data_IF_079979374077
#
_entry.id   IF_079979374077
#
_cell.length_a   1.000
_cell.length_b   1.000
_cell.length_c   1.000
_cell.angle_alpha   90.00
_cell.angle_beta   90.00
_cell.angle_gamma   90.00
#
_symmetry.space_group_name_H-M   'P 1'
#
loop_
_entity.id
_entity.type
_entity.pdbx_description
1 polymer ?
#
# COMPACT_ATOMS: atom_id res chain seq x y z
N UNK A 1 1.66 -46.36 -61.52
CA UNK A 1 3.20 -46.27 -61.14
C UNK A 1 2.77 -44.34 -60.22
N UNK A 2 1.43 -44.13 -60.36
CA UNK A 2 1.33 -42.49 -59.73
C UNK A 2 0.64 -42.56 -58.94
N UNK A 3 0.14 -43.19 -57.92
CA UNK A 3 -0.58 -43.46 -56.77
C UNK A 3 0.61 -43.25 -55.77
N UNK A 4 1.69 -43.82 -55.73
CA UNK A 4 2.95 -44.14 -54.37
C UNK A 4 3.34 -43.01 -54.17
N UNK A 5 3.46 -41.84 -55.55
CA UNK A 5 4.03 -40.82 -55.20
C UNK A 5 3.24 -39.76 -54.23
N UNK A 6 1.91 -39.48 -54.60
CA UNK A 6 1.18 -39.23 -53.48
C UNK A 6 1.27 -39.04 -52.30
N UNK A 7 1.29 -40.58 -51.73
CA UNK A 7 1.34 -40.66 -50.45
C UNK A 7 2.42 -40.18 -49.89
N UNK A 8 3.85 -40.22 -50.16
CA UNK A 8 5.09 -39.84 -50.35
C UNK A 8 4.56 -38.42 -49.57
N UNK A 9 4.18 -36.93 -50.17
CA UNK A 9 4.60 -36.13 -50.39
C UNK A 9 3.09 -35.42 -49.10
N UNK A 10 2.08 -36.53 -48.80
CA UNK A 10 1.74 -36.21 -47.52
C UNK A 10 1.86 -36.31 -46.27
N UNK A 11 3.12 -37.62 -46.13
CA UNK A 11 3.52 -38.02 -45.55
C UNK A 11 4.50 -37.14 -44.72
N UNK A 12 5.01 -36.22 -45.83
CA UNK A 12 6.45 -35.67 -45.87
C UNK A 12 5.69 -34.19 -45.40
N UNK A 13 4.83 -33.51 -45.67
CA UNK A 13 3.87 -32.11 -45.12
C UNK A 13 3.23 -32.72 -43.93
N UNK A 14 2.69 -33.57 -43.68
CA UNK A 14 2.36 -33.95 -42.26
C UNK A 14 3.66 -33.88 -41.19
N UNK A 15 4.97 -33.95 -41.72
CA UNK A 15 6.34 -34.01 -40.40
C UNK A 15 6.47 -32.82 -40.50
N UNK A 16 6.42 -31.91 -41.60
CA UNK A 16 6.53 -30.40 -41.39
C UNK A 16 5.64 -29.45 -40.45
N UNK A 17 4.02 -30.04 -40.52
CA UNK A 17 3.14 -29.80 -39.80
C UNK A 17 3.37 -29.85 -38.60
N UNK A 18 3.94 -31.11 -38.12
CA UNK A 18 3.75 -31.54 -36.31
C UNK A 18 4.99 -30.50 -36.19
N UNK A 19 5.64 -30.50 -36.57
CA UNK A 19 7.06 -29.61 -35.91
C UNK A 19 6.68 -28.29 -35.21
N UNK A 20 5.78 -27.55 -36.58
CA UNK A 20 5.13 -26.07 -36.15
C UNK A 20 4.10 -25.60 -35.06
N UNK A 21 2.84 -26.99 -34.89
CA UNK A 21 2.64 -27.22 -34.27
C UNK A 21 2.60 -27.68 -32.70
N UNK A 22 3.85 -28.23 -32.66
CA UNK A 22 4.57 -28.25 -31.29
C UNK A 22 5.34 -26.74 -30.84
N UNK A 23 6.18 -26.28 -31.52
CA UNK A 23 6.44 -24.81 -31.30
C UNK A 23 5.56 -24.24 -30.73
N UNK A 24 4.11 -23.69 -31.86
CA UNK A 24 2.92 -23.18 -31.43
C UNK A 24 2.40 -23.46 -30.17
N UNK A 25 2.19 -24.68 -29.82
CA UNK A 25 1.96 -25.34 -28.48
C UNK A 25 3.03 -25.13 -27.24
N UNK A 26 4.34 -25.17 -27.38
CA UNK A 26 5.32 -24.31 -26.67
C UNK A 26 5.01 -23.01 -26.47
N UNK A 27 4.61 -22.19 -27.20
CA UNK A 27 4.72 -20.78 -26.86
C UNK A 27 3.58 -20.23 -26.07
N UNK A 28 2.26 -21.15 -26.23
CA UNK A 28 1.10 -20.89 -25.53
C UNK A 28 1.64 -21.54 -23.62
N UNK A 29 1.99 -22.58 -23.62
CA UNK A 29 2.80 -22.96 -22.38
C UNK A 29 3.65 -21.67 -21.82
N UNK A 30 4.75 -21.16 -22.81
CA UNK A 30 5.29 -20.13 -21.41
C UNK A 30 4.48 -19.16 -21.49
N UNK A 31 3.85 -18.00 -22.55
CA UNK A 31 2.72 -16.98 -22.00
C UNK A 31 2.29 -17.98 -21.17
N UNK A 32 1.16 -19.19 -20.84
CA UNK A 32 0.41 -19.57 -19.49
C UNK A 32 1.00 -19.54 -18.06
N UNK A 33 2.56 -19.84 -17.97
CA UNK A 33 2.81 -19.72 -17.22
C UNK A 33 3.77 -18.24 -16.81
N UNK A 34 4.19 -17.39 -17.61
CA UNK A 34 4.18 -16.10 -17.27
C UNK A 34 2.95 -15.39 -16.68
N UNK A 35 1.54 -15.76 -17.39
CA UNK A 35 0.34 -14.84 -16.88
C UNK A 35 0.37 -15.77 -15.31
N UNK A 36 0.34 -16.95 -15.27
CA UNK A 36 0.30 -17.34 -13.73
C UNK A 36 1.22 -17.04 -12.79
N UNK A 37 2.24 -16.54 -13.10
CA UNK A 37 3.50 -16.21 -12.38
C UNK A 37 2.66 -14.75 -11.71
N UNK A 38 2.78 -13.76 -12.90
CA UNK A 38 2.14 -12.30 -12.88
C UNK A 38 0.67 -12.32 -11.71
N UNK A 39 0.28 -13.46 -11.91
CA UNK A 39 -1.05 -13.58 -11.27
C UNK A 39 -1.03 -13.44 -9.84
N UNK A 40 0.15 -14.64 -9.69
CA UNK A 40 0.55 -14.89 -8.08
C UNK A 40 1.25 -14.08 -7.59
N UNK A 41 2.00 -13.48 -8.36
CA UNK A 41 2.74 -12.15 -7.79
C UNK A 41 1.87 -10.83 -7.38
N UNK A 42 0.93 -10.22 -8.45
CA UNK A 42 0.01 -9.63 -8.12
C UNK A 42 -1.23 -9.69 -6.77
N UNK A 43 -1.56 -11.29 -6.93
CA UNK A 43 -2.33 -11.62 -5.29
C UNK A 43 -1.28 -11.51 -4.05
N UNK A 44 0.05 -11.39 -4.46
CA UNK A 44 0.72 -11.46 -2.88
C UNK A 44 1.12 -9.75 -2.88
N UNK A 45 0.93 -9.18 -3.81
CA UNK A 45 0.58 -7.33 -3.53
C UNK A 45 -0.33 -7.13 -3.32
N UNK A 46 -1.19 -7.50 -3.37
CA UNK A 46 -2.78 -7.74 -2.52
C UNK A 46 -3.16 -8.08 -1.30
N UNK A 47 -2.26 -8.64 -0.72
CA UNK A 47 -2.30 -9.53 0.45
C UNK A 47 -1.96 -8.77 1.28
N UNK A 48 -0.36 -8.37 0.78
CA UNK A 48 0.40 -7.69 1.36
C UNK A 48 0.37 -6.17 2.23
N UNK A 49 -1.30 -5.39 1.02
CA UNK A 49 -1.62 -4.45 0.82
C UNK A 49 -2.88 -4.44 2.10
N UNK A 50 -3.93 -5.68 2.40
CA UNK A 50 -4.47 -5.65 2.86
C UNK A 50 -4.21 -5.75 4.60
N UNK A 51 -2.87 -6.65 4.77
CA UNK A 51 -1.98 -6.60 5.46
C UNK A 51 -1.49 -5.10 6.59
N UNK A 52 -1.39 -4.68 5.85
CA UNK A 52 -0.91 -3.28 5.80
C UNK A 52 -1.87 -2.24 6.00
N UNK A 53 -3.16 -2.42 5.38
CA UNK A 53 -4.33 -1.68 5.80
C UNK A 53 -4.75 -2.27 7.37
N UNK A 54 -5.40 -3.14 7.67
CA UNK A 54 -5.75 -3.72 8.92
C UNK A 54 -4.78 -3.17 10.16
N UNK A 55 -3.24 -3.22 10.10
CA UNK A 55 -2.38 -3.04 10.93
C UNK A 55 -2.47 -1.40 11.17
N UNK A 56 -2.48 -0.93 9.66
CA UNK A 56 -2.65 1.06 9.82
C UNK A 56 -3.59 1.25 10.87
N UNK A 57 -5.14 0.71 10.24
CA UNK A 57 -6.33 0.59 11.24
C UNK A 57 -6.17 0.80 12.83
N UNK A 58 -5.42 -0.36 13.15
CA UNK A 58 -4.98 -0.73 14.41
C UNK A 58 -4.41 0.69 14.83
N UNK A 59 -3.55 0.90 14.09
CA UNK A 59 -2.39 2.38 15.00
C UNK A 59 -3.24 3.67 14.74
N UNK A 60 -4.47 3.59 13.67
CA UNK A 60 -5.45 4.58 13.84
C UNK A 60 -6.07 4.55 14.87
N UNK A 61 -6.79 3.54 15.17
CA UNK A 61 -7.68 3.04 16.72
C UNK A 61 -6.84 3.93 17.65
N UNK A 62 -5.61 3.49 17.91
CA UNK A 62 -4.91 3.57 18.68
C UNK A 62 -4.62 5.16 19.08
N UNK A 63 -4.63 5.62 18.15
CA UNK A 63 -4.13 7.38 17.64
C UNK A 63 -5.49 7.82 18.39
N UNK A 64 -6.74 7.27 17.89
CA UNK A 64 -7.63 7.89 18.10
C UNK A 64 -8.07 8.03 19.51
N UNK A 65 -7.37 7.08 20.27
CA UNK A 65 -7.81 6.90 21.61
C UNK A 65 -7.03 7.44 22.67
N UNK A 66 -5.87 8.48 21.89
CA UNK A 66 -4.70 8.45 22.47
C UNK A 66 -5.03 9.49 24.16
N UNK A 67 -5.89 10.04 24.27
CA UNK A 67 -6.19 10.93 25.17
C UNK A 67 -5.99 9.69 26.94
N UNK A 68 -6.67 8.59 26.50
CA UNK A 68 -6.96 7.75 27.52
C UNK A 68 -5.68 6.73 28.03
N UNK A 69 -4.42 7.04 26.62
CA UNK A 69 -3.25 6.02 26.51
C UNK A 69 -2.05 7.35 27.69
N UNK A 70 -2.31 8.25 26.93
CA UNK A 70 -1.29 9.43 27.53
C UNK A 70 -1.43 10.45 28.23
N UNK A 71 -2.08 9.91 29.20
CA UNK A 71 -2.88 11.16 30.34
C UNK A 71 -3.17 12.06 29.71
N UNK A 72 -4.43 12.48 29.26
CA UNK A 72 -4.97 13.12 28.57
C UNK A 72 -3.81 14.63 27.61
N UNK A 73 -2.69 13.95 27.72
CA UNK A 73 -1.71 15.01 26.40
C UNK A 73 -2.19 14.97 24.95
N UNK A 74 -2.56 16.36 24.77
CA UNK A 74 -3.44 16.47 23.05
C UNK A 74 -2.56 16.94 22.03
N UNK A 75 -1.28 16.76 22.82
CA UNK A 75 0.25 17.15 21.41
C UNK A 75 0.56 16.06 21.35
N UNK A 76 0.69 15.81 19.89
CA UNK A 76 1.20 14.57 19.67
C UNK A 76 2.69 14.16 19.98
N UNK A 77 3.35 13.66 20.19
CA UNK A 77 4.67 13.32 20.44
C UNK A 77 6.10 12.02 19.49
N UNK A 78 7.04 13.05 19.40
CA UNK A 78 8.07 11.92 18.35
C UNK A 78 7.98 10.24 19.13
N UNK A 79 7.85 10.58 20.37
CA UNK A 79 7.73 9.15 21.57
C UNK A 79 6.89 7.98 21.29
N UNK A 80 5.78 8.83 21.09
CA UNK A 80 4.37 7.84 20.54
C UNK A 80 4.91 7.63 19.17
N UNK A 81 4.79 8.63 18.47
CA UNK A 81 4.95 7.65 17.02
C UNK A 81 6.46 6.57 16.96
N UNK A 82 6.75 6.76 17.44
CA UNK A 82 8.02 5.51 17.91
C UNK A 82 6.92 4.43 18.51
N UNK A 83 6.51 4.72 19.56
CA UNK A 83 6.03 3.35 20.55
C UNK A 83 4.76 2.58 18.68
N UNK A 84 4.32 3.39 18.21
CA UNK A 84 3.63 2.87 17.23
C UNK A 84 4.39 2.34 16.24
N UNK A 85 5.65 2.81 15.82
CA UNK A 85 6.31 1.95 14.82
C UNK A 85 6.82 0.68 15.71
N UNK A 86 7.31 0.40 16.65
CA UNK A 86 7.97 -0.88 17.15
C UNK A 86 6.36 -1.59 17.23
N UNK A 87 4.95 -1.32 18.01
CA UNK A 87 3.82 -2.36 17.51
C UNK A 87 3.56 -2.85 16.06
N UNK A 88 3.72 -1.55 15.42
CA UNK A 88 3.48 -2.25 13.72
C UNK A 88 4.32 -3.04 13.47
N UNK A 89 5.74 -2.91 13.71
CA UNK A 89 7.10 -4.13 13.86
C UNK A 89 6.64 -5.51 14.29
N UNK A 90 5.66 -5.77 15.92
CA UNK A 90 5.07 -6.78 16.18
C UNK A 90 4.05 -7.29 15.62
N UNK A 91 2.85 -6.36 14.93
CA UNK A 91 2.11 -7.22 14.39
C UNK A 91 2.78 -7.42 12.69
N UNK A 92 3.60 -7.00 12.19
CA UNK A 92 4.20 -7.92 10.95
C UNK A 92 5.17 -9.26 11.16
N UNK A 93 5.08 -9.18 12.59
CA UNK A 93 6.03 -10.43 12.91
C UNK A 93 5.76 -11.87 12.09
N UNK A 94 4.31 -12.27 11.73
CA UNK A 94 3.99 -13.19 11.33
C UNK A 94 3.25 -13.42 10.06
N UNK A 95 3.86 -12.12 9.74
CA UNK A 95 3.57 -11.64 8.02
C UNK A 95 4.74 -11.93 6.88
N UNK A 96 4.35 -11.32 5.51
CA UNK A 96 5.31 -11.84 4.73
C UNK A 96 6.00 -10.60 4.88
N UNK A 97 5.54 -8.86 5.12
CA UNK A 97 6.07 -8.27 5.78
C UNK A 97 7.19 -7.86 6.95
N UNK A 98 7.17 -9.26 7.51
CA UNK A 98 8.32 -9.68 8.90
C UNK A 98 9.50 -9.47 8.01
N UNK A 99 10.31 -8.77 9.01
CA UNK A 99 11.81 -7.81 8.33
C UNK A 99 12.42 -6.71 7.57
N UNK A 100 11.00 -6.75 6.89
CA UNK A 100 10.79 -5.61 5.64
C UNK A 100 11.47 -4.18 6.27
N UNK A 101 12.37 -3.61 5.41
CA UNK A 101 11.64 -2.18 5.99
C UNK A 101 10.66 -1.69 6.25
N UNK A 102 10.05 -0.64 6.87
CA UNK A 102 8.98 0.32 6.93
C UNK A 102 9.31 1.80 7.45
N UNK A 103 8.24 2.45 7.32
CA UNK A 103 8.14 3.60 8.19
C UNK A 103 6.71 3.95 8.42
N UNK A 104 6.54 4.55 9.57
CA UNK A 104 5.30 5.22 9.79
C UNK A 104 5.32 6.61 9.97
N UNK A 105 4.33 7.16 9.80
CA UNK A 105 4.10 8.59 9.54
C UNK A 105 3.15 9.27 10.00
N UNK A 106 2.85 10.21 11.23
CA UNK A 106 1.74 10.69 11.84
C UNK A 106 2.11 12.19 11.69
N UNK A 107 0.80 12.65 11.25
CA UNK A 107 0.28 14.48 11.03
C UNK A 107 -0.56 14.32 12.14
N UNK A 108 -0.94 15.89 12.53
CA UNK A 108 -1.29 16.12 13.77
C UNK A 108 -1.63 17.67 13.12
N UNK A 109 -2.82 17.64 12.86
CA UNK A 109 -3.34 19.22 12.68
C UNK A 109 -4.43 20.06 13.34
N UNK A 110 -3.91 20.54 14.49
CA UNK A 110 -4.81 21.29 15.62
C UNK A 110 -5.50 22.53 15.09
N UNK A 111 -6.43 23.45 15.85
CA UNK A 111 -7.12 24.22 15.06
C UNK A 111 -7.03 25.17 16.33
N UNK A 112 -7.09 26.45 15.47
CA UNK A 112 -7.75 27.93 16.86
C UNK A 112 -8.57 27.59 17.45
N UNK A 113 -8.72 28.19 18.80
CA UNK A 113 -9.96 28.05 19.74
C UNK A 113 -11.01 28.96 18.79
N UNK A 114 -12.41 28.76 18.77
CA UNK A 114 -13.04 30.10 18.16
C UNK A 114 -13.90 29.02 17.23
N UNK A 115 -15.37 29.85 16.46
CA UNK A 115 -15.88 29.50 15.18
C UNK A 115 -14.91 29.72 14.06
N UNK A 116 -13.93 29.33 13.72
CA UNK A 116 -13.32 29.15 12.58
C UNK A 116 -12.47 28.13 12.16
N UNK A 117 -12.19 27.70 11.54
CA UNK A 117 -12.20 26.33 11.19
C UNK A 117 -10.29 26.42 10.54
N UNK A 118 -9.68 27.27 11.54
CA UNK A 118 -8.65 27.92 10.82
C UNK A 118 -7.21 27.19 11.70
N UNK A 119 -6.53 26.23 10.85
CA UNK A 119 -5.59 25.50 11.50
C UNK A 119 -4.52 26.20 11.96
N UNK A 120 -4.04 25.83 13.48
CA UNK A 120 -2.95 26.45 14.18
C UNK A 120 -2.00 26.13 14.31
N UNK A 121 -1.92 24.58 14.15
CA UNK A 121 -0.47 23.56 13.94
C UNK A 121 -0.67 23.13 13.84
N UNK A 122 0.28 22.10 12.44
CA UNK A 122 0.49 21.36 12.04
C UNK A 122 1.53 20.23 12.68
N UNK A 123 2.09 19.39 12.99
CA UNK A 123 2.76 18.64 13.76
C UNK A 123 3.08 17.10 12.58
N UNK A 124 3.98 16.92 12.28
CA UNK A 124 4.93 15.74 11.41
C UNK A 124 5.97 15.36 11.86
N UNK A 125 5.92 13.93 12.39
CA UNK A 125 6.73 13.12 12.95
C UNK A 125 6.61 11.56 11.93
N UNK A 126 7.96 11.01 11.97
CA UNK A 126 8.29 9.81 11.20
C UNK A 126 9.10 9.12 12.07
N UNK A 127 8.73 7.92 12.07
CA UNK A 127 9.72 6.71 12.87
C UNK A 127 9.77 5.61 11.68
N UNK A 128 11.25 5.35 11.39
CA UNK A 128 11.37 4.17 10.68
C UNK A 128 12.54 4.53 9.39
N UNK A 129 12.67 3.82 8.32
CA UNK A 129 13.62 4.02 7.39
C UNK A 129 13.16 4.82 6.20
N UNK A 130 13.61 5.29 5.79
CA UNK A 130 13.57 7.09 5.00
C UNK A 130 13.22 6.45 3.64
N UNK A 131 12.57 6.26 2.38
CA UNK A 131 12.47 6.20 1.25
C UNK A 131 11.15 6.01 0.61
N UNK A 132 10.40 5.68 0.98
CA UNK A 132 8.69 5.80 0.53
C UNK A 132 8.47 6.96 0.06
N UNK A 133 8.25 7.00 -0.93
CA UNK A 133 7.53 8.22 -1.59
C UNK A 133 6.14 7.98 -1.07
N UNK A 134 5.80 8.50 0.15
CA UNK A 134 4.57 8.46 0.96
C UNK A 134 3.33 10.23 -0.03
N UNK A 135 2.62 10.16 -0.57
CA UNK A 135 1.76 10.75 -1.18
C UNK A 135 1.00 11.55 0.01
N UNK A 136 1.59 12.41 0.94
CA UNK A 136 1.46 13.10 1.78
C UNK A 136 -0.30 13.86 1.17
N UNK A 137 -1.11 13.56 1.65
CA UNK A 137 -2.77 14.14 1.54
C UNK A 137 -1.74 15.71 2.58
N UNK A 138 -1.92 16.92 1.81
CA UNK A 138 -2.24 17.82 2.57
C UNK A 138 -2.51 18.17 3.69
N UNK A 139 -1.97 17.90 4.83
CA UNK A 139 -3.10 18.17 6.45
C UNK A 139 -4.16 19.39 5.99
N UNK A 140 -3.24 20.73 5.87
CA UNK A 140 -3.34 21.86 6.08
C UNK A 140 -4.45 22.20 4.70
N UNK A 141 -4.95 21.26 3.33
CA UNK A 141 -6.08 21.01 2.60
C UNK A 141 -7.46 21.54 3.01
N UNK A 142 -8.23 22.42 2.44
CA UNK A 142 -9.72 22.32 2.92
C UNK A 142 -10.44 21.13 2.71
N UNK A 143 -10.10 19.97 2.28
CA UNK A 143 -10.90 19.00 2.12
C UNK A 143 -10.53 18.28 3.71
N UNK A 144 -9.45 18.51 4.28
CA UNK A 144 -9.07 17.90 5.24
C UNK A 144 -9.91 18.75 6.91
N UNK A 145 -9.43 20.01 6.36
CA UNK A 145 -10.38 20.78 7.79
C UNK A 145 -11.71 20.59 7.47
N UNK A 146 -12.08 20.93 6.54
CA UNK A 146 -13.83 20.55 6.54
C UNK A 146 -14.33 18.90 7.27
N UNK A 147 -13.00 18.07 7.60
CA UNK A 147 -13.69 17.01 8.18
C UNK A 147 -14.03 17.30 9.93
N UNK A 148 -13.15 18.28 9.96
CA UNK A 148 -13.08 18.65 12.05
C UNK A 148 -14.32 18.88 12.38
N UNK A 149 -14.71 18.16 13.67
CA UNK A 149 -15.60 18.19 14.52
C UNK A 149 -15.51 19.05 15.26
N UNK A 150 -16.25 19.85 15.89
CA UNK A 150 -16.81 20.50 16.79
C UNK A 150 -16.81 20.14 18.25
N UNK A 151 -16.39 20.79 19.33
CA UNK A 151 -16.97 20.08 20.70
C UNK A 151 -17.43 21.23 21.54
N UNK A 152 -18.64 21.00 21.31
CA UNK A 152 -19.33 22.23 22.36
C UNK A 152 -18.53 22.03 23.99
N UNK A 153 -18.43 20.88 24.40
CA UNK A 153 -18.02 20.87 25.79
C UNK A 153 -16.85 22.30 26.07
N UNK A 154 -15.81 21.95 24.98
CA UNK A 154 -14.50 22.52 25.38
C UNK A 154 -14.74 24.19 24.27
N UNK A 155 -15.59 24.01 23.53
CA UNK A 155 -15.87 25.43 22.47
C UNK A 155 -14.58 25.72 21.68
N UNK A 156 -14.30 24.30 21.24
CA UNK A 156 -13.03 24.28 20.30
C UNK A 156 -13.34 23.38 18.98
N UNK A 157 -12.39 23.11 17.82
CA UNK A 157 -12.48 22.21 16.96
C UNK A 157 -11.92 21.03 17.47
N UNK A 158 -11.92 20.03 17.09
CA UNK A 158 -11.24 18.84 17.95
C UNK A 158 -10.10 18.45 17.15
N UNK A 159 -8.68 18.18 16.83
CA UNK A 159 -7.85 17.92 15.84
C UNK A 159 -7.68 16.56 15.13
N UNK A 160 -7.54 16.61 14.25
CA UNK A 160 -7.44 15.39 12.88
C UNK A 160 -5.68 14.95 12.74
N UNK A 161 -5.76 13.54 13.35
CA UNK A 161 -4.66 12.69 13.13
C UNK A 161 -4.84 12.17 11.83
N UNK A 162 -3.47 12.07 11.30
CA UNK A 162 -3.69 10.66 10.16
C UNK A 162 -2.25 9.86 10.37
N UNK A 163 -1.94 8.71 10.15
CA UNK A 163 -1.13 7.92 10.45
C UNK A 163 -1.07 7.26 8.97
N UNK A 164 -0.05 6.96 8.74
CA UNK A 164 0.64 6.53 7.12
C UNK A 164 1.67 5.82 7.57
N UNK A 165 1.00 4.56 6.81
CA UNK A 165 2.18 3.35 6.94
C UNK A 165 3.09 3.08 5.94
N UNK A 166 4.17 2.81 5.42
CA UNK A 166 4.96 2.40 4.41
C UNK A 166 5.55 1.35 4.22
N UNK A 167 5.43 0.63 3.11
CA UNK A 167 6.62 -0.16 2.72
C UNK A 167 7.75 -0.38 1.95
N UNK A 168 8.99 0.08 2.41
CA UNK A 168 9.95 0.68 1.38
C UNK A 168 10.24 -0.80 0.16
N UNK A 169 10.69 -0.30 -1.06
CA UNK A 169 11.38 -1.62 -1.37
C UNK A 169 10.77 -2.80 -2.16
N UNK A 170 9.09 -2.64 -2.20
CA UNK A 170 8.60 -3.56 -2.83
C UNK A 170 8.50 -3.83 -4.43
N UNK A 171 9.12 -4.26 -5.00
CA UNK A 171 9.74 -4.66 -6.31
C UNK A 171 8.97 -6.09 -6.71
N UNK A 172 7.79 -5.87 -7.21
CA UNK A 172 7.75 -7.10 -8.00
C UNK A 172 7.30 -7.10 -9.37
N UNK A 173 7.21 -8.03 -9.88
CA UNK A 173 6.86 -8.48 -10.96
C UNK A 173 5.66 -7.56 -11.80
N UNK A 174 4.55 -8.02 -11.15
CA UNK A 174 3.68 -7.07 -11.62
C UNK A 174 4.11 -5.10 -12.19
N UNK A 175 5.13 -4.95 -10.88
CA UNK A 175 5.30 -3.47 -11.05
C UNK A 175 6.00 -2.97 -12.01
N UNK A 176 7.24 -4.02 -11.95
CA UNK A 176 8.38 -3.95 -12.98
C UNK A 176 7.56 -4.04 -14.74
N UNK A 177 6.50 -4.57 -14.79
CA UNK A 177 5.88 -5.04 -16.25
C UNK A 177 4.82 -3.47 -16.19
N UNK A 178 4.21 -3.49 -15.01
CA UNK A 178 3.34 -1.89 -15.24
C UNK A 178 4.29 -1.08 -15.38
N UNK A 179 5.20 -0.82 -15.06
CA UNK A 179 6.15 0.33 -15.04
C UNK A 179 6.90 0.18 -17.14
N UNK A 180 6.69 -1.10 -17.24
CA UNK A 180 7.46 -1.11 -18.48
C UNK A 180 6.29 -0.90 -19.82
N UNK A 181 5.26 -0.67 -19.24
CA UNK A 181 4.08 -0.60 -19.81
C UNK A 181 3.56 1.06 -19.43
N UNK A 182 4.08 1.49 -18.80
CA UNK A 182 3.76 2.97 -18.60
C UNK A 182 3.19 3.30 -17.54
N UNK A 183 2.71 2.38 -16.64
CA UNK A 183 1.90 2.22 -15.14
C UNK A 183 2.69 2.44 -14.06
N UNK A 184 2.87 3.96 -13.34
CA UNK A 184 3.71 4.05 -12.13
C UNK A 184 3.11 3.46 -11.01
N UNK A 185 2.99 2.10 -10.38
CA UNK A 185 2.97 1.57 -9.42
C UNK A 185 3.44 1.62 -8.11
N UNK A 186 3.01 2.54 -7.11
CA UNK A 186 3.82 3.03 -6.25
C UNK A 186 4.11 2.41 -5.14
N UNK A 187 4.60 2.81 -4.06
CA UNK A 187 5.16 2.29 -2.96
C UNK A 187 3.63 1.52 -2.56
N UNK A 188 4.20 0.64 -1.75
CA UNK A 188 2.85 0.30 -0.80
C UNK A 188 2.79 1.09 0.74
N UNK A 189 1.85 1.78 0.44
CA UNK A 189 1.59 2.86 1.59
C UNK A 189 0.23 2.98 1.61
N UNK A 190 -0.20 2.95 2.98
CA UNK A 190 -1.32 3.12 3.68
C UNK A 190 -1.69 4.51 4.51
N UNK A 191 -2.56 5.08 4.16
CA UNK A 191 -3.17 6.39 5.05
C UNK A 191 -4.40 6.32 5.74
N UNK A 192 -4.77 6.22 6.63
CA UNK A 192 -6.26 6.43 7.75
C UNK A 192 -5.90 8.00 8.47
N UNK A 193 -6.85 8.45 8.36
CA UNK A 193 -7.61 9.96 8.75
C UNK A 193 -8.29 9.84 10.22
N UNK A 194 -8.29 10.31 11.28
CA UNK A 194 -9.36 9.89 12.78
C UNK A 194 -9.19 11.02 13.61
N UNK A 195 -10.82 10.86 14.19
CA UNK A 195 -10.89 12.18 15.33
C UNK A 195 -10.92 11.76 16.40
N UNK A 196 -10.26 12.52 17.52
CA UNK A 196 -9.71 11.96 18.68
C UNK A 196 -11.24 11.43 19.30
N UNK A 197 -11.19 10.48 20.45
CA UNK A 197 -12.47 9.97 21.25
C UNK A 197 -12.39 10.43 22.42
#
# INVERSE_FOLDING_TARGET
MRAERGLSLWRRLKEEESGGVAVEAGFYFVIFFLLCALLTDMSAVFLDKGRLERVNLSLATITQQRARFYRGEETLSASEVRQLYDLAGVLFKESRLAGRAYAVYTDAVYFSPGDQRASEKTLSYQAGESGCDVRKYTMTSKEVTDLAVWNPDDARWLPIYQVTICVVGTQSLFKRLGGALGMAVGDLSVSNAVLPR
#
